data_IF_093424662176
#
_entry.id   IF_093424662176
#
_cell.length_a   1.000
_cell.length_b   1.000
_cell.length_c   1.000
_cell.angle_alpha   90.00
_cell.angle_beta   90.00
_cell.angle_gamma   90.00
#
_symmetry.space_group_name_H-M   'P 1'
#
loop_
_entity.id
_entity.type
_entity.pdbx_description
1 polymer ?
#
# COMPACT_ATOMS: atom_id res chain seq x y z
N UNK A 1 -22.08 6.63 1.68
CA UNK A 1 -20.64 6.41 2.30
C UNK A 1 -20.77 5.52 3.66
N UNK A 2 -20.32 4.16 3.75
CA UNK A 2 -20.05 3.12 4.74
C UNK A 2 -20.21 3.93 6.06
N UNK A 3 -20.36 3.64 7.13
CA UNK A 3 -20.42 4.28 8.71
C UNK A 3 -18.95 3.96 9.03
N UNK A 4 -18.08 5.36 9.30
CA UNK A 4 -16.60 4.74 9.80
C UNK A 4 -16.64 3.73 11.59
N UNK A 5 -16.10 2.94 11.37
CA UNK A 5 -15.78 1.93 12.23
C UNK A 5 -14.89 2.67 13.43
N UNK A 6 -16.25 2.21 14.97
CA UNK A 6 -15.71 3.07 15.75
C UNK A 6 -15.44 2.07 17.11
N UNK A 7 -14.48 2.23 18.12
CA UNK A 7 -13.89 1.11 18.64
C UNK A 7 -15.10 1.61 20.12
N UNK A 8 -15.78 2.09 20.13
CA UNK A 8 -17.22 2.16 21.32
C UNK A 8 -18.66 2.48 20.54
N UNK A 9 -19.39 1.43 21.70
CA UNK A 9 -21.00 1.83 21.88
C UNK A 9 -21.37 2.56 22.64
N UNK A 10 -22.19 3.55 22.80
CA UNK A 10 -22.67 4.45 23.76
C UNK A 10 -22.11 5.87 23.99
N UNK A 11 -22.50 6.61 25.56
CA UNK A 11 -23.48 5.91 26.21
C UNK A 11 -24.83 5.24 26.02
N UNK A 12 -25.23 3.97 25.96
CA UNK A 12 -26.63 3.85 25.98
C UNK A 12 -27.37 3.41 26.99
N UNK A 13 -28.32 4.52 27.21
CA UNK A 13 -29.50 4.33 28.57
C UNK A 13 -29.92 3.03 28.98
N UNK A 14 -30.19 2.79 30.36
CA UNK A 14 -29.81 1.52 30.95
C UNK A 14 -31.02 1.50 31.46
N UNK A 15 -31.01 1.98 32.69
CA UNK A 15 -31.94 2.38 33.53
C UNK A 15 -31.60 3.27 35.25
N UNK A 16 -32.34 4.13 35.49
CA UNK A 16 -32.51 4.93 36.91
C UNK A 16 -31.11 5.80 36.68
N UNK A 17 -30.76 6.77 35.15
CA UNK A 17 -29.68 7.45 35.32
C UNK A 17 -28.44 6.89 34.86
N UNK A 18 -28.61 5.41 34.60
CA UNK A 18 -27.55 4.48 34.29
C UNK A 18 -27.32 4.19 33.08
N UNK A 19 -26.08 4.55 32.63
CA UNK A 19 -25.92 4.26 31.03
C UNK A 19 -24.38 3.32 31.34
N UNK A 20 -24.89 2.45 30.19
CA UNK A 20 -24.20 1.26 29.59
C UNK A 20 -22.79 1.74 28.41
N UNK A 21 -21.92 1.56 28.24
CA UNK A 21 -20.46 1.92 27.26
C UNK A 21 -19.79 0.47 26.96
N UNK A 22 -19.93 0.09 25.90
CA UNK A 22 -19.26 -0.99 25.91
C UNK A 22 -17.87 -0.64 24.98
N UNK A 23 -16.98 -0.91 24.96
CA UNK A 23 -15.48 -0.42 24.05
C UNK A 23 -14.98 -1.25 24.00
N UNK A 24 -14.17 -1.99 22.71
CA UNK A 24 -13.06 -2.93 22.16
C UNK A 24 -11.45 -2.25 22.35
N UNK A 25 -11.12 -3.17 23.50
CA UNK A 25 -9.96 -3.01 23.63
C UNK A 25 -8.90 -4.13 23.11
N UNK A 26 -7.14 -3.69 22.68
CA UNK A 26 -6.38 -4.67 22.22
C UNK A 26 -6.81 -6.15 22.21
N UNK A 27 -7.22 -6.66 23.62
CA UNK A 27 -7.52 -8.29 23.46
C UNK A 27 -9.07 -8.36 24.09
N UNK A 28 -10.04 -6.95 24.47
CA UNK A 28 -10.91 -7.55 25.06
C UNK A 28 -11.96 -6.48 25.06
N UNK A 29 -13.23 -7.08 25.54
CA UNK A 29 -14.34 -5.69 25.61
C UNK A 29 -14.73 -5.53 27.20
N UNK A 30 -14.73 -4.08 27.31
CA UNK A 30 -15.09 -3.61 28.33
C UNK A 30 -16.49 -2.68 28.65
N UNK A 31 -17.06 -3.26 29.12
CA UNK A 31 -18.49 -2.66 29.39
C UNK A 31 -18.40 -1.84 30.60
N UNK A 32 -18.58 -0.61 30.87
CA UNK A 32 -18.55 0.17 31.77
C UNK A 32 -19.90 1.00 32.11
N UNK A 33 -20.35 0.97 33.00
CA UNK A 33 -21.25 1.17 33.58
C UNK A 33 -21.36 3.15 34.33
N UNK A 34 -21.97 4.01 33.59
CA UNK A 34 -22.06 5.10 34.25
C UNK A 34 -22.83 5.53 35.21
N UNK A 35 -23.08 6.29 35.89
CA UNK A 35 -24.01 7.59 36.48
C UNK A 35 -23.95 9.33 36.18
N UNK A 36 -23.99 9.86 35.60
CA UNK A 36 -23.68 10.94 35.27
C UNK A 36 -22.29 10.39 34.47
N UNK A 37 -21.17 10.97 35.70
CA UNK A 37 -19.68 11.13 34.88
C UNK A 37 -18.85 10.20 35.67
N UNK A 38 -19.80 9.39 36.59
CA UNK A 38 -19.27 8.84 37.81
C UNK A 38 -19.43 7.22 37.39
N UNK A 39 -17.80 6.40 36.85
CA UNK A 39 -18.03 5.05 36.80
C UNK A 39 -18.24 4.24 38.25
N UNK A 40 -19.80 3.28 37.91
CA UNK A 40 -20.29 3.05 39.11
C UNK A 40 -19.68 1.19 38.87
N UNK A 41 -18.99 0.86 37.64
CA UNK A 41 -18.96 -0.93 37.58
C UNK A 41 -17.89 -0.69 35.98
N UNK A 42 -17.77 -1.74 35.92
CA UNK A 42 -16.79 -2.01 34.86
C UNK A 42 -16.62 -4.13 34.85
N UNK A 43 -16.50 -4.59 33.55
CA UNK A 43 -16.81 -5.63 33.16
C UNK A 43 -15.57 -6.36 32.21
N UNK A 44 -15.29 -6.99 32.17
CA UNK A 44 -14.18 -7.43 31.00
C UNK A 44 -14.22 -8.81 30.41
N UNK A 45 -14.50 -8.86 28.98
CA UNK A 45 -15.03 -9.92 28.25
C UNK A 45 -14.06 -10.03 27.33
N UNK A 46 -13.27 -11.70 26.67
CA UNK A 46 -12.76 -11.84 25.61
C UNK A 46 -13.22 -11.37 24.48
N UNK A 47 -14.85 -12.32 24.49
CA UNK A 47 -15.75 -11.85 23.38
C UNK A 47 -16.83 -10.52 23.47
N UNK A 48 -17.49 -10.30 22.53
CA UNK A 48 -18.35 -9.05 22.24
C UNK A 48 -19.32 -9.62 23.62
N UNK A 49 -20.04 -8.64 24.35
CA UNK A 49 -20.57 -9.37 25.69
C UNK A 49 -22.02 -9.37 25.13
N UNK A 50 -22.77 -8.92 23.44
CA UNK A 50 -23.82 -9.43 23.00
C UNK A 50 -23.88 -10.94 22.52
N UNK A 51 -22.45 -11.28 22.68
CA UNK A 51 -22.25 -12.66 22.02
C UNK A 51 -22.22 -13.69 22.44
N UNK A 52 -21.82 -13.38 24.01
CA UNK A 52 -21.83 -14.41 25.51
C UNK A 52 -22.94 -14.54 25.91
N UNK A 53 -23.50 -15.94 25.85
CA UNK A 53 -24.60 -16.64 26.55
C UNK A 53 -25.00 -16.01 28.25
N UNK A 54 -23.55 -16.12 28.71
CA UNK A 54 -24.01 -15.53 30.13
C UNK A 54 -23.73 -14.32 30.70
N UNK A 55 -23.04 -13.47 29.28
CA UNK A 55 -22.73 -12.26 29.38
C UNK A 55 -23.93 -11.12 30.16
N UNK A 56 -25.01 -10.87 29.30
CA UNK A 56 -26.13 -10.31 30.66
C UNK A 56 -26.17 -10.13 32.08
N UNK A 57 -26.09 -11.86 32.43
CA UNK A 57 -25.80 -12.04 33.26
C UNK A 57 -25.00 -11.81 34.74
N UNK A 58 -23.85 -11.81 33.78
CA UNK A 58 -22.75 -11.51 34.39
C UNK A 58 -22.18 -9.99 34.89
N UNK A 59 -22.86 -8.93 34.02
CA UNK A 59 -23.34 -7.21 33.47
C UNK A 59 -24.20 -7.02 34.77
N UNK A 60 -25.74 -7.79 35.03
CA UNK A 60 -26.02 -7.39 35.87
C UNK A 60 -25.66 -8.00 37.22
N UNK A 61 -25.46 -8.47 37.46
CA UNK A 61 -24.51 -8.61 38.81
C UNK A 61 -23.27 -7.89 39.20
N UNK A 62 -22.69 -7.36 38.40
CA UNK A 62 -21.54 -6.26 38.35
C UNK A 62 -21.99 -5.10 38.88
N UNK A 63 -23.34 -4.58 37.84
CA UNK A 63 -23.96 -3.61 38.40
C UNK A 63 -25.17 -3.56 39.71
N UNK A 64 -25.80 -4.88 39.63
CA UNK A 64 -26.58 -4.48 41.23
C UNK A 64 -25.41 -4.77 42.22
N UNK A 65 -24.04 -5.24 42.63
CA UNK A 65 -23.30 -5.76 43.20
C UNK A 65 -22.52 -3.71 43.99
N UNK A 66 -22.96 -2.88 42.81
CA UNK A 66 -22.18 -1.68 43.01
C UNK A 66 -23.72 -0.47 43.59
N UNK A 67 -24.59 -0.58 42.83
CA UNK A 67 -26.06 -0.57 43.20
C UNK A 67 -27.22 -1.26 43.31
N UNK A 68 -27.83 -0.88 44.74
CA UNK A 68 -28.79 -2.01 45.16
C UNK A 68 -30.18 -1.47 43.61
N UNK A 69 -30.09 -2.26 42.77
CA UNK A 69 -31.09 -2.40 41.55
C UNK A 69 -31.81 -3.86 41.77
N UNK A 70 -33.45 -3.71 41.04
CA UNK A 70 -34.26 -4.93 40.53
C UNK A 70 -33.24 -5.71 40.01
N UNK A 71 -32.67 -6.80 40.32
CA UNK A 71 -31.98 -7.58 39.19
C UNK A 71 -32.80 -8.07 37.62
N UNK A 72 -33.73 -8.54 38.12
CA UNK A 72 -34.88 -8.99 36.74
C UNK A 72 -35.05 -7.82 35.49
N UNK A 73 -35.52 -6.51 36.26
CA UNK A 73 -35.02 -5.51 35.37
C UNK A 73 -33.97 -5.02 34.57
N UNK A 74 -32.32 -4.63 35.21
CA UNK A 74 -31.72 -4.47 35.30
C UNK A 74 -31.29 -5.67 34.01
N UNK A 75 -31.42 -7.19 33.95
CA UNK A 75 -31.32 -8.10 33.39
C UNK A 75 -31.77 -7.81 31.75
N UNK A 76 -33.26 -7.60 31.71
CA UNK A 76 -33.93 -7.25 31.00
C UNK A 76 -33.39 -5.86 30.24
N UNK A 77 -33.18 -4.79 30.54
CA UNK A 77 -32.53 -3.62 30.10
C UNK A 77 -31.29 -4.45 28.91
N UNK A 78 -30.31 -4.72 29.87
CA UNK A 78 -29.41 -5.46 29.14
C UNK A 78 -29.54 -5.88 27.85
N UNK A 79 -30.39 -6.75 28.42
CA UNK A 79 -30.43 -8.32 27.01
C UNK A 79 -30.75 -7.65 25.80
N UNK A 80 -32.35 -6.39 25.99
CA UNK A 80 -33.14 -5.31 25.12
C UNK A 80 -31.80 -4.51 24.45
N UNK A 81 -30.87 -4.18 24.99
CA UNK A 81 -29.46 -3.43 24.40
C UNK A 81 -28.87 -4.47 23.24
N UNK A 82 -28.80 -5.45 23.93
CA UNK A 82 -27.71 -6.91 22.73
C UNK A 82 -28.93 -7.14 21.72
N UNK A 83 -29.71 -7.39 21.98
CA UNK A 83 -30.98 -7.49 20.60
C UNK A 83 -30.80 -6.61 19.47
N UNK A 84 -30.62 -4.93 20.35
CA UNK A 84 -31.11 -4.07 19.84
C UNK A 84 -28.93 -3.78 18.67
N UNK A 85 -28.26 -4.11 19.53
CA UNK A 85 -26.96 -3.84 18.76
C UNK A 85 -26.68 -5.12 17.59
N UNK A 86 -27.46 -6.16 18.06
CA UNK A 86 -26.96 -7.09 17.85
C UNK A 86 -27.81 -7.43 16.10
N UNK A 87 -29.31 -6.88 16.35
CA UNK A 87 -30.00 -6.41 14.88
C UNK A 87 -29.85 -4.65 14.27
N UNK A 88 -28.88 -4.20 14.60
CA UNK A 88 -27.89 -3.10 13.93
C UNK A 88 -26.64 -3.19 13.47
N UNK A 89 -26.34 -2.09 12.46
CA UNK A 89 -25.26 -1.97 11.51
C UNK A 89 -24.12 -2.05 12.57
N UNK A 90 -24.30 -1.00 13.65
CA UNK A 90 -23.44 -0.98 14.79
C UNK A 90 -22.51 -2.31 15.25
N UNK A 91 -22.96 -3.51 14.92
CA UNK A 91 -22.41 -4.36 15.81
C UNK A 91 -21.17 -5.08 14.71
N UNK A 92 -21.82 -4.35 13.57
CA UNK A 92 -20.71 -4.90 12.05
C UNK A 92 -19.47 -3.46 12.42
N UNK A 93 -19.66 -2.28 12.75
CA UNK A 93 -18.66 -1.45 12.88
C UNK A 93 -17.86 -1.33 13.88
N UNK A 94 -18.29 -2.57 15.18
CA UNK A 94 -17.00 -2.27 16.30
C UNK A 94 -15.68 -3.06 16.14
N UNK A 95 -14.77 -2.25 15.85
CA UNK A 95 -13.18 -2.94 15.74
C UNK A 95 -12.84 -2.35 16.57
N UNK A 96 -11.60 -3.32 16.85
CA UNK A 96 -10.42 -3.07 17.90
C UNK A 96 -10.17 -1.63 18.05
N UNK A 97 -9.68 -1.10 19.17
CA UNK A 97 -9.19 0.39 19.46
C UNK A 97 -7.71 0.61 18.03
N UNK A 98 -7.10 -0.25 17.73
CA UNK A 98 -5.94 0.07 16.49
C UNK A 98 -6.32 0.01 15.43
N UNK A 99 -7.54 -0.61 15.14
CA UNK A 99 -8.47 -0.79 14.00
C UNK A 99 -8.79 0.49 13.63
N UNK A 100 -9.54 0.92 14.55
CA UNK A 100 -10.56 2.22 14.64
C UNK A 100 -9.75 3.33 14.43
N UNK A 101 -8.60 3.56 15.25
CA UNK A 101 -7.88 4.53 14.84
C UNK A 101 -7.52 4.93 13.58
N UNK A 102 -6.99 3.75 13.16
CA UNK A 102 -6.36 3.83 11.51
C UNK A 102 -7.30 4.32 10.42
N UNK A 103 -8.47 3.76 10.81
CA UNK A 103 -9.65 3.70 9.54
C UNK A 103 -10.04 4.84 10.41
N UNK A 104 -10.15 5.52 10.89
CA UNK A 104 -10.71 6.74 11.58
C UNK A 104 -10.50 8.18 11.27
N UNK A 105 -8.65 7.97 11.18
CA UNK A 105 -7.74 8.95 10.20
C UNK A 105 -7.74 8.51 9.29
N UNK A 106 -7.89 7.39 8.86
CA UNK A 106 -7.83 7.29 7.02
C UNK A 106 -8.98 8.52 6.49
N UNK A 107 -8.30 9.40 5.45
CA UNK A 107 -8.99 10.33 5.09
C UNK A 107 -9.20 9.79 2.60
N UNK A 108 -8.21 8.91 2.67
CA UNK A 108 -8.35 8.46 1.41
C UNK A 108 -7.19 7.68 1.34
N UNK A 109 -7.22 6.71 0.26
CA UNK A 109 -6.40 5.51 0.20
C UNK A 109 -6.54 5.47 -1.63
N UNK A 110 -5.32 5.63 -1.60
CA UNK A 110 -5.02 5.50 -3.70
C UNK A 110 -3.70 4.11 -3.82
N UNK A 111 -4.34 3.91 -5.42
CA UNK A 111 -3.15 2.87 -5.62
C UNK A 111 -2.86 3.46 -6.93
N UNK A 112 -1.39 3.50 -6.50
CA UNK A 112 -0.97 3.63 -7.24
C UNK A 112 -0.42 2.53 -8.63
N UNK A 113 -0.71 2.63 -9.58
CA UNK A 113 -0.87 1.42 -10.64
C UNK A 113 0.48 1.19 -11.42
N UNK A 114 1.44 1.17 -10.28
CA UNK A 114 3.11 0.85 -10.83
C UNK A 114 3.17 -0.36 -10.74
N UNK A 115 4.53 -0.92 -11.66
CA UNK A 115 4.79 -2.52 -11.13
C UNK A 115 6.05 -3.01 -10.23
N UNK A 116 6.07 -3.05 -9.05
CA UNK A 116 5.04 -3.41 -8.28
C UNK A 116 4.26 -2.20 -7.76
N UNK A 117 2.54 -2.11 -7.52
CA UNK A 117 1.66 -1.50 -7.49
C UNK A 117 2.36 -1.01 -5.76
N UNK A 118 1.76 0.60 -5.34
CA UNK A 118 2.20 0.91 -3.95
C UNK A 118 0.60 1.10 -3.75
N UNK A 119 0.07 1.87 -2.04
CA UNK A 119 -0.63 1.75 -1.94
C UNK A 119 -0.30 2.76 -0.94
N UNK A 120 -0.76 3.96 -1.02
CA UNK A 120 -0.80 5.19 -0.32
C UNK A 120 -2.10 5.15 0.31
N UNK A 121 -1.56 5.69 1.82
CA UNK A 121 -3.30 6.06 2.70
C UNK A 121 -2.95 7.22 3.19
N UNK A 122 -3.91 8.41 2.90
CA UNK A 122 -3.48 9.52 3.13
C UNK A 122 -4.89 9.69 4.44
N UNK A 123 -4.16 10.11 5.35
CA UNK A 123 -4.23 10.55 6.51
C UNK A 123 -5.04 11.93 7.39
N UNK A 124 -5.59 12.06 8.07
CA UNK A 124 -5.71 13.24 8.62
C UNK A 124 -4.52 14.33 8.73
N UNK A 125 -4.94 16.09 8.71
CA UNK A 125 -3.71 16.60 8.92
C UNK A 125 -2.35 16.39 8.24
N UNK A 126 -2.96 15.87 6.75
CA UNK A 126 -1.54 16.02 5.41
C UNK A 126 -1.07 15.04 5.98
N UNK A 127 -0.95 13.74 6.54
CA UNK A 127 -0.01 12.83 7.10
C UNK A 127 -0.17 11.37 6.07
N UNK A 128 0.52 11.07 5.93
CA UNK A 128 0.03 9.66 5.04
C UNK A 128 1.39 8.54 4.84
N UNK A 129 0.72 6.96 4.42
CA UNK A 129 1.71 5.92 5.00
C UNK A 129 1.34 5.23 3.61
N UNK A 130 2.61 4.98 3.09
CA UNK A 130 3.00 3.94 2.31
C UNK A 130 3.34 2.69 2.38
N UNK A 131 2.89 1.39 1.66
CA UNK A 131 2.45 0.13 2.11
C UNK A 131 3.31 -0.66 0.29
N UNK A 132 4.01 -1.03 -0.15
CA UNK A 132 3.97 -2.60 -0.99
C UNK A 132 3.03 -3.18 -1.17
N UNK A 133 2.66 -3.94 -2.29
CA UNK A 133 1.85 -4.91 -2.37
C UNK A 133 2.29 -6.22 -1.71
N UNK A 134 3.52 -6.23 -1.24
CA UNK A 134 3.68 -7.31 -0.27
C UNK A 134 3.52 -7.15 1.26
N UNK A 135 3.65 -6.00 1.67
CA UNK A 135 3.30 -5.37 3.05
C UNK A 135 1.93 -5.90 3.16
N UNK A 136 0.87 -5.21 1.95
CA UNK A 136 -0.41 -5.59 2.50
C UNK A 136 -0.53 -7.23 2.25
N UNK A 137 -0.05 -8.21 1.79
CA UNK A 137 -1.09 -9.33 1.33
C UNK A 137 0.43 -9.84 2.34
N UNK A 138 1.09 -9.75 3.05
CA UNK A 138 1.56 -10.37 4.09
C UNK A 138 0.10 -10.21 5.38
N UNK A 139 -0.07 -9.21 5.30
CA UNK A 139 -0.80 -8.72 6.92
C UNK A 139 0.16 -8.64 8.16
N UNK A 140 1.19 -8.06 7.50
CA UNK A 140 2.64 -8.65 8.79
C UNK A 140 1.92 -7.29 9.72
N UNK A 141 1.63 -7.58 10.93
CA UNK A 141 1.47 -6.08 11.51
C UNK A 141 2.88 -5.15 12.07
N UNK A 142 3.59 -5.21 11.85
CA UNK A 142 5.06 -4.94 12.05
C UNK A 142 5.06 -3.84 11.01
N UNK A 143 4.32 -4.06 9.98
CA UNK A 143 4.43 -2.87 8.67
C UNK A 143 3.28 -1.70 8.93
N UNK A 144 2.56 -2.04 9.61
CA UNK A 144 1.49 -1.45 10.25
C UNK A 144 2.16 -0.07 11.34
N UNK A 145 2.20 -0.92 12.23
CA UNK A 145 2.87 -0.26 13.59
C UNK A 145 4.45 0.21 13.24
N UNK A 146 4.91 0.43 12.44
CA UNK A 146 6.29 0.89 12.15
C UNK A 146 5.82 2.22 11.27
N UNK A 147 4.75 2.08 10.26
CA UNK A 147 4.30 3.34 9.16
C UNK A 147 3.49 4.05 10.33
N UNK A 148 3.05 3.93 11.19
CA UNK A 148 2.26 4.49 12.14
C UNK A 148 2.87 5.39 12.99
N UNK A 149 4.02 4.66 13.31
CA UNK A 149 4.58 5.58 14.79
C UNK A 149 5.68 6.54 14.06
N UNK A 150 6.13 6.04 12.55
CA UNK A 150 6.39 7.05 11.78
C UNK A 150 6.13 8.59 11.93
N UNK A 151 4.83 8.75 11.64
CA UNK A 151 3.62 9.68 11.48
C UNK A 151 3.37 10.17 12.75
N UNK A 152 3.48 9.10 13.66
CA UNK A 152 2.60 9.55 14.96
C UNK A 152 3.81 8.77 15.88
N UNK A 153 4.66 9.89 16.36
CA UNK A 153 6.29 9.61 17.10
C UNK A 153 5.99 9.01 18.43
N UNK A 154 4.83 9.28 19.07
CA UNK A 154 4.64 9.11 20.44
C UNK A 154 3.54 8.74 20.81
N UNK A 155 3.01 7.95 19.75
CA UNK A 155 1.27 7.30 19.89
C UNK A 155 1.44 5.94 18.85
N UNK A 156 2.06 5.11 20.33
CA UNK A 156 1.89 3.32 19.19
C UNK A 156 1.18 2.93 19.13
N UNK A 157 0.68 2.19 17.93
CA UNK A 157 -1.18 2.19 17.80
C UNK A 157 -0.40 0.42 18.13
N UNK A 158 0.31 -0.54 17.98
CA UNK A 158 0.18 -2.05 18.86
C UNK A 158 -1.19 -2.97 18.22
N UNK A 159 -1.03 -2.84 16.54
CA UNK A 159 -1.90 -3.80 15.93
C UNK A 159 -1.56 -4.76 15.46
N UNK A 160 -2.08 -5.88 16.38
CA UNK A 160 -1.95 -7.56 15.87
C UNK A 160 -2.37 -7.54 14.38
N UNK A 161 -2.14 -9.06 14.03
CA UNK A 161 -2.25 -9.42 12.82
C UNK A 161 -3.94 -9.28 11.76
N UNK A 162 -4.20 -9.61 12.94
CA UNK A 162 -6.00 -9.36 12.29
C UNK A 162 -6.70 -7.77 12.57
N UNK A 163 -6.08 -7.10 13.04
CA UNK A 163 -6.03 -5.78 13.03
C UNK A 163 -5.58 -5.00 11.83
N UNK A 164 -4.59 -5.28 11.25
CA UNK A 164 -4.18 -5.40 9.86
C UNK A 164 -4.85 -5.84 8.65
N UNK A 165 -5.53 -7.12 9.08
CA UNK A 165 -6.76 -7.83 8.10
C UNK A 165 -7.79 -6.70 7.98
N UNK A 166 -8.25 -6.31 8.88
CA UNK A 166 -9.95 -5.50 9.32
C UNK A 166 -9.21 -4.11 8.84
N UNK A 167 -7.85 -3.44 8.81
CA UNK A 167 -7.82 -2.22 8.06
C UNK A 167 -7.27 -2.19 6.39
N UNK A 168 -7.00 -3.33 6.24
CA UNK A 168 -7.08 -3.55 4.88
C UNK A 168 -8.07 -4.08 3.92
N UNK A 169 -9.22 -4.63 4.60
CA UNK A 169 -10.36 -4.89 4.18
C UNK A 169 -10.93 -3.32 3.90
N UNK A 170 -10.91 -2.53 5.13
CA UNK A 170 -11.30 -0.89 5.12
C UNK A 170 -10.59 -0.25 3.58
N UNK A 171 -9.24 -0.20 3.30
CA UNK A 171 -8.67 0.36 2.61
C UNK A 171 -8.80 0.00 1.15
N UNK A 172 -9.20 -1.47 0.93
CA UNK A 172 -9.80 -1.92 -0.12
C UNK A 172 -11.16 -1.78 -0.92
N UNK A 173 -11.42 -1.01 0.34
CA UNK A 173 -12.90 -1.26 -0.43
C UNK A 173 -13.23 -0.01 -0.49
N UNK A 174 -12.40 1.26 -0.08
CA UNK A 174 -12.68 2.66 -0.46
C UNK A 174 -11.08 2.92 -1.65
N UNK A 175 -10.26 2.36 -2.06
CA UNK A 175 -9.42 2.27 -2.65
C UNK A 175 -9.77 2.65 -4.18
N UNK A 176 -9.27 3.89 -4.60
CA UNK A 176 -8.91 4.58 -6.23
C UNK A 176 -7.49 4.28 -6.80
N UNK A 177 -7.69 3.61 -7.93
CA UNK A 177 -6.70 3.64 -9.00
C UNK A 177 -6.28 4.64 -9.54
N UNK A 178 -4.96 5.23 -8.97
CA UNK A 178 -4.26 6.31 -9.96
C UNK A 178 -3.04 6.29 -10.52
N UNK A 179 -2.80 7.17 -11.30
CA UNK A 179 -1.73 7.12 -12.15
C UNK A 179 -0.76 7.79 -10.98
N UNK A 180 0.62 6.51 -11.58
CA UNK A 180 1.50 7.17 -10.37
C UNK A 180 2.57 7.88 -10.19
N UNK A 181 3.10 8.87 -9.33
CA UNK A 181 3.46 10.25 -9.42
C UNK A 181 4.81 10.04 -9.60
N UNK A 182 5.64 9.14 -9.72
CA UNK A 182 6.94 8.49 -10.40
C UNK A 182 7.08 7.74 -11.75
N UNK A 183 7.87 6.69 -11.74
CA UNK A 183 7.89 6.16 -13.16
C UNK A 183 6.60 4.68 -12.52
N UNK A 184 6.03 4.24 -13.37
CA UNK A 184 4.86 3.60 -13.76
C UNK A 184 5.89 2.21 -13.76
N UNK A 185 7.14 2.00 -14.07
CA UNK A 185 7.55 0.86 -14.18
C UNK A 185 9.08 1.30 -13.80
N UNK A 186 9.72 0.05 -12.94
CA UNK A 186 10.98 0.26 -12.96
C UNK A 186 12.22 0.32 -13.78
N UNK A 187 11.48 -0.60 -14.72
CA UNK A 187 12.28 -0.82 -16.05
C UNK A 187 12.50 0.48 -17.28
N UNK A 188 11.48 1.63 -16.71
CA UNK A 188 11.45 2.94 -17.52
C UNK A 188 13.00 3.92 -17.34
N UNK A 189 13.74 3.48 -16.23
CA UNK A 189 15.10 3.82 -15.79
C UNK A 189 15.98 3.10 -16.65
N UNK A 190 15.62 1.90 -16.50
CA UNK A 190 16.94 1.04 -17.57
C UNK A 190 16.37 1.19 -19.27
N UNK A 191 15.17 1.38 -19.82
CA UNK A 191 15.20 2.39 -21.03
C UNK A 191 15.66 3.02 -21.18
N UNK A 192 15.91 4.50 -20.23
CA UNK A 192 16.60 5.83 -20.34
C UNK A 192 17.76 5.68 -20.51
N UNK A 193 18.24 4.81 -19.54
CA UNK A 193 20.12 4.83 -19.39
C UNK A 193 20.11 3.90 -21.02
N UNK A 194 19.43 3.02 -21.99
CA UNK A 194 20.14 2.12 -22.86
C UNK A 194 20.28 3.25 -23.93
N UNK A 195 18.75 4.21 -24.01
CA UNK A 195 18.44 5.63 -24.84
C UNK A 195 19.86 5.80 -24.51
N UNK A 196 20.12 6.83 -23.23
CA UNK A 196 21.48 7.72 -23.15
C UNK A 196 22.45 6.97 -23.72
N UNK A 197 23.01 5.41 -23.35
CA UNK A 197 23.81 4.48 -23.80
C UNK A 197 24.17 4.71 -25.35
N UNK A 198 22.52 4.56 -26.44
CA UNK A 198 23.36 4.29 -27.80
C UNK A 198 23.15 5.85 -28.36
N UNK A 199 22.62 7.01 -27.93
CA UNK A 199 22.62 8.35 -28.44
C UNK A 199 23.68 8.90 -29.36
N UNK A 200 25.01 8.46 -28.35
CA UNK A 200 26.11 9.02 -29.14
C UNK A 200 26.84 7.41 -30.21
N UNK A 201 26.50 6.55 -30.13
CA UNK A 201 27.09 5.87 -31.13
C UNK A 201 26.43 5.92 -32.40
N UNK A 202 27.26 4.96 -33.82
CA UNK A 202 26.94 5.12 -34.72
C UNK A 202 25.94 4.34 -35.64
N UNK A 203 24.52 4.08 -36.07
CA UNK A 203 24.10 3.36 -36.13
C UNK A 203 24.52 3.11 -38.05
N UNK A 204 25.07 2.07 -38.36
CA UNK A 204 25.33 1.85 -39.69
C UNK A 204 24.21 0.96 -40.08
N UNK A 205 24.34 0.93 -41.35
CA UNK A 205 23.51 0.34 -42.09
C UNK A 205 23.57 -1.35 -42.48
N UNK A 206 24.77 -1.05 -41.96
CA UNK A 206 25.87 -2.36 -41.98
C UNK A 206 25.38 -3.77 -40.67
N UNK A 207 25.42 -4.49 -40.81
CA UNK A 207 25.42 -5.63 -39.47
C UNK A 207 26.90 -5.79 -39.04
N UNK A 208 28.32 -5.47 -39.35
CA UNK A 208 29.58 -5.38 -38.97
C UNK A 208 29.70 -4.15 -37.50
N UNK A 209 28.46 -3.03 -37.78
CA UNK A 209 28.19 -2.03 -36.42
C UNK A 209 27.92 -3.08 -35.64
N UNK A 210 26.84 -4.05 -35.12
CA UNK A 210 26.95 -4.77 -34.26
C UNK A 210 28.51 -5.31 -33.46
N UNK A 211 29.23 -5.43 -33.86
CA UNK A 211 30.75 -5.89 -33.70
C UNK A 211 31.65 -4.65 -33.07
N UNK A 212 31.17 -3.25 -34.04
CA UNK A 212 32.25 -1.88 -33.65
C UNK A 212 31.68 -1.37 -32.57
N UNK A 213 30.62 -1.29 -32.70
CA UNK A 213 29.74 0.21 -31.57
C UNK A 213 28.34 -0.99 -31.08
N UNK A 214 28.33 -2.04 -31.22
CA UNK A 214 26.97 -2.85 -30.72
C UNK A 214 25.58 -2.41 -31.07
N UNK A 215 25.48 -1.63 -32.29
CA UNK A 215 24.63 -0.95 -32.88
C UNK A 215 24.22 -1.60 -34.61
N UNK A 216 23.27 -2.02 -35.21
CA UNK A 216 22.85 -1.47 -36.75
C UNK A 216 21.58 -1.71 -36.94
N UNK A 217 21.78 -0.69 -37.72
CA UNK A 217 19.85 0.13 -38.06
C UNK A 217 20.22 -0.74 -39.11
N UNK A 218 19.03 -1.54 -39.37
CA UNK A 218 18.31 -2.78 -40.73
C UNK A 218 17.63 -1.60 -41.66
N UNK A 219 17.99 -1.65 -42.67
CA UNK A 219 17.18 -0.88 -43.77
C UNK A 219 15.91 -0.98 -43.76
N UNK A 220 14.96 0.02 -43.30
CA UNK A 220 13.68 -0.11 -43.68
C UNK A 220 12.99 -1.27 -41.80
N UNK A 221 13.85 -1.83 -41.50
CA UNK A 221 13.81 -2.54 -40.44
C UNK A 221 14.04 -1.90 -38.84
N UNK A 222 14.59 -2.97 -37.90
CA UNK A 222 14.87 -2.68 -36.97
C UNK A 222 15.97 -2.20 -36.13
N UNK A 223 16.06 -1.02 -35.21
CA UNK A 223 17.32 -0.85 -34.52
C UNK A 223 17.78 -2.22 -33.69
N UNK A 224 18.95 -3.04 -34.13
CA UNK A 224 19.43 -4.04 -33.47
C UNK A 224 20.87 -3.51 -32.80
N UNK A 225 20.31 -3.66 -31.24
CA UNK A 225 21.13 -3.16 -30.00
C UNK A 225 21.79 -4.59 -29.51
N UNK A 226 23.19 -4.85 -29.34
CA UNK A 226 23.93 -6.34 -28.85
C UNK A 226 23.13 -6.52 -28.01
N UNK A 227 23.31 -7.52 -27.10
CA UNK A 227 22.98 -8.47 -26.12
C UNK A 227 23.90 -7.76 -25.51
N UNK A 228 25.22 -7.38 -25.49
CA UNK A 228 26.28 -7.20 -24.60
C UNK A 228 26.07 -5.59 -24.16
N UNK A 229 25.57 -4.78 -24.77
CA UNK A 229 25.02 -2.97 -24.29
C UNK A 229 23.65 -3.48 -23.50
N UNK A 230 23.15 -3.86 -23.70
CA UNK A 230 21.79 -4.51 -22.71
C UNK A 230 22.05 -4.87 -21.78
N UNK A 231 22.64 -6.48 -21.35
CA UNK A 231 23.17 -6.97 -20.43
C UNK A 231 24.11 -6.06 -19.40
N UNK A 232 24.89 -4.97 -19.83
CA UNK A 232 25.98 -3.65 -19.34
C UNK A 232 24.98 -2.70 -18.57
N UNK A 233 24.11 -2.58 -19.42
CA UNK A 233 23.38 -1.11 -18.90
C UNK A 233 21.93 -2.10 -17.65
N UNK A 234 21.74 -3.11 -18.01
CA UNK A 234 21.06 -3.95 -16.83
C UNK A 234 21.96 -4.14 -15.92
N UNK A 235 23.23 -4.58 -16.01
CA UNK A 235 23.73 -4.81 -14.53
C UNK A 235 24.40 -3.63 -13.55
N UNK A 236 24.45 -2.52 -14.56
CA UNK A 236 25.03 -0.86 -14.41
C UNK A 236 23.72 -0.53 -13.59
N UNK A 237 22.49 -1.06 -13.30
CA UNK A 237 21.61 -0.89 -13.19
C UNK A 237 21.00 -1.45 -11.66
N UNK A 238 21.67 -2.42 -11.40
CA UNK A 238 21.63 -3.50 -10.08
C UNK A 238 20.59 -4.34 -10.92
N UNK A 239 19.99 -4.97 -11.91
CA UNK A 239 18.95 -5.88 -12.38
C UNK A 239 20.34 -6.77 -13.08
N UNK A 240 19.07 -7.97 -12.84
CA UNK A 240 20.05 -9.65 -13.12
C UNK A 240 19.76 -9.33 -14.72
N UNK A 241 20.87 -9.84 -15.45
CA UNK A 241 20.61 -10.04 -17.34
C UNK A 241 19.80 -10.80 -17.71
N UNK A 242 19.45 -11.62 -17.04
CA UNK A 242 18.80 -12.63 -17.33
C UNK A 242 17.18 -12.86 -16.99
N UNK A 243 17.21 -11.89 -16.59
CA UNK A 243 15.60 -10.99 -16.04
C UNK A 243 14.69 -10.71 -16.81
N UNK A 244 13.52 -12.01 -16.99
CA UNK A 244 13.05 -11.70 -18.64
C UNK A 244 11.77 -10.57 -17.97
N UNK A 245 11.96 -10.37 -17.01
CA UNK A 245 11.09 -8.73 -16.82
C UNK A 245 11.51 -7.39 -17.76
N UNK A 246 12.36 -7.32 -17.77
CA UNK A 246 13.08 -6.22 -18.88
C UNK A 246 12.51 -6.26 -20.29
N UNK A 247 12.82 -7.74 -20.99
CA UNK A 247 12.20 -7.85 -22.25
C UNK A 247 10.67 -7.86 -22.28
N UNK A 248 9.83 -8.61 -21.13
CA UNK A 248 8.52 -8.36 -21.39
C UNK A 248 8.03 -6.68 -21.06
N UNK A 249 8.61 -6.11 -20.50
CA UNK A 249 8.52 -4.83 -20.40
C UNK A 249 8.57 -3.97 -21.66
N UNK A 250 9.75 -4.12 -22.31
CA UNK A 250 9.84 -3.50 -23.31
C UNK A 250 9.07 -3.88 -24.89
N UNK A 251 8.48 -5.28 -24.47
CA UNK A 251 7.51 -5.44 -25.72
C UNK A 251 6.51 -5.17 -25.13
N UNK A 252 5.28 -5.49 -24.17
CA UNK A 252 4.00 -4.26 -23.88
C UNK A 252 4.64 -3.04 -24.16
N UNK A 253 5.07 -2.63 -23.93
CA UNK A 253 5.66 -0.42 -24.20
C UNK A 253 5.87 -0.23 -25.66
N UNK A 254 6.17 -1.80 -26.41
CA UNK A 254 6.38 -1.92 -27.92
C UNK A 254 7.37 -1.16 -28.54
N UNK A 255 8.56 -0.89 -27.60
CA UNK A 255 9.89 -0.99 -27.97
C UNK A 255 10.32 -1.65 -28.26
N UNK A 256 10.48 -3.14 -27.91
CA UNK A 256 10.62 -4.38 -28.57
C UNK A 256 10.14 -4.86 -29.43
N UNK A 257 10.77 -4.72 -31.10
CA UNK A 257 9.71 -5.55 -32.06
C UNK A 257 10.07 -7.00 -32.94
N UNK A 258 11.46 -6.79 -32.50
CA UNK A 258 12.38 -8.54 -32.04
C UNK A 258 12.89 -9.12 -30.81
N UNK A 259 11.99 -10.12 -30.35
CA UNK A 259 13.08 -10.58 -29.03
C UNK A 259 14.64 -11.01 -29.43
N UNK A 260 15.21 -10.95 -28.56
CA UNK A 260 16.91 -11.43 -28.84
C UNK A 260 17.23 -12.61 -29.78
N UNK A 261 17.90 -12.46 -30.81
CA UNK A 261 18.21 -13.34 -32.07
C UNK A 261 19.55 -13.03 -31.98
N UNK A 262 19.93 -14.60 -32.68
CA UNK A 262 21.34 -14.89 -32.94
C UNK A 262 21.63 -14.11 -34.40
N UNK A 263 22.81 -13.28 -34.64
CA UNK A 263 23.25 -12.60 -35.49
C UNK A 263 24.89 -13.15 -36.51
N UNK A 264 24.92 -13.67 -37.28
CA UNK A 264 26.39 -14.32 -37.41
C UNK A 264 26.46 -13.39 -38.56
N UNK A 265 27.69 -12.64 -38.30
CA UNK A 265 28.83 -11.79 -38.81
C UNK A 265 30.32 -12.54 -38.92
N UNK A 266 30.63 -12.72 -40.09
CA UNK A 266 31.51 -13.72 -40.68
C UNK A 266 31.90 -14.75 -39.53
N UNK A 267 32.74 -15.11 -38.57
CA UNK A 267 32.96 -16.35 -37.49
C UNK A 267 32.44 -16.21 -36.63
N UNK A 268 31.97 -14.67 -36.17
CA UNK A 268 31.24 -14.58 -34.74
C UNK A 268 29.63 -14.56 -34.83
N UNK A 269 29.49 -15.13 -33.34
CA UNK A 269 27.89 -15.03 -33.65
C UNK A 269 27.81 -14.02 -31.90
N UNK A 270 26.67 -13.06 -32.59
CA UNK A 270 26.55 -11.97 -31.42
C UNK A 270 24.60 -12.14 -31.37
N UNK A 271 24.18 -12.38 -30.18
CA UNK A 271 22.67 -12.03 -30.18
C UNK A 271 22.87 -10.71 -29.58
N UNK A 272 21.26 -9.97 -30.62
CA UNK A 272 21.09 -8.98 -30.87
C UNK A 272 19.73 -8.59 -30.74
N UNK A 273 19.12 -7.45 -30.02
CA UNK A 273 17.56 -7.22 -29.44
C UNK A 273 17.18 -6.02 -30.85
N UNK A 274 16.08 -6.31 -31.20
CA UNK A 274 15.66 -5.17 -32.23
C UNK A 274 14.59 -4.41 -31.79
N UNK A 275 15.16 -2.96 -31.48
CA UNK A 275 14.33 -2.52 -30.91
C UNK A 275 13.51 -1.18 -32.48
N UNK A 276 12.23 -0.65 -31.78
CA UNK A 276 11.90 0.35 -32.85
C UNK A 276 13.01 1.07 -33.33
N UNK A 277 12.63 1.40 -34.70
CA UNK A 277 14.03 2.77 -35.35
C UNK A 277 13.93 3.98 -34.65
N UNK A 278 13.04 4.78 -33.89
CA UNK A 278 12.85 5.78 -32.56
C UNK A 278 13.06 5.86 -31.62
N UNK A 279 13.53 4.33 -31.09
CA UNK A 279 13.98 3.98 -29.35
C UNK A 279 15.13 4.82 -29.45
N UNK A 280 16.09 4.93 -30.50
CA UNK A 280 17.17 6.11 -30.53
C UNK A 280 16.89 7.56 -30.46
N UNK A 281 17.13 8.01 -29.74
CA UNK A 281 17.06 9.52 -29.52
C UNK A 281 17.77 10.33 -30.96
N UNK A 282 16.56 11.13 -31.56
CA UNK A 282 17.38 12.12 -33.16
C UNK A 282 18.60 12.70 -32.69
N UNK A 283 18.51 13.17 -31.27
CA UNK A 283 19.90 14.25 -31.58
C UNK A 283 20.72 14.15 -30.34
N UNK A 284 21.79 13.43 -30.58
CA UNK A 284 23.06 13.37 -29.25
C UNK A 284 23.12 14.48 -28.08
N UNK A 285 22.63 15.82 -28.85
CA UNK A 285 22.64 17.20 -27.67
C UNK A 285 21.72 17.26 -26.46
N UNK A 286 21.07 16.36 -26.76
CA UNK A 286 19.41 16.19 -25.10
C UNK A 286 20.67 16.10 -24.50
N UNK A 287 21.55 14.98 -24.33
CA UNK A 287 22.40 14.33 -23.62
C UNK A 287 23.72 15.92 -23.02
N UNK A 288 23.96 16.75 -23.27
CA UNK A 288 25.25 17.70 -23.24
C UNK A 288 24.43 18.80 -22.29
N UNK A 289 24.30 18.63 -20.56
CA UNK A 289 24.20 19.07 -19.48
C UNK A 289 25.92 19.79 -19.67
N UNK A 290 26.24 20.80 -20.85
CA UNK A 290 26.91 21.98 -20.89
C UNK A 290 27.03 23.09 -19.39
N UNK A 291 27.46 22.44 -18.15
CA UNK A 291 28.05 23.23 -16.88
C UNK A 291 26.86 24.49 -16.89
N UNK A 292 26.01 24.15 -16.02
CA UNK A 292 25.32 25.48 -15.40
C UNK A 292 26.56 26.30 -14.01
N UNK A 293 27.41 26.36 -14.24
CA UNK A 293 28.27 26.83 -13.20
C UNK A 293 29.38 28.14 -14.15
N UNK A 294 28.51 28.59 -15.33
CA UNK A 294 29.46 29.43 -16.01
C UNK A 294 28.08 30.76 -15.52
N UNK A 295 27.98 31.16 -14.44
CA UNK A 295 27.27 32.61 -13.65
C UNK A 295 28.58 33.40 -14.10
N UNK A 296 28.56 34.41 -14.96
CA UNK A 296 30.24 35.35 -15.27
C UNK A 296 29.16 36.19 -14.53
N UNK A 297 29.82 36.03 -13.00
CA UNK A 297 29.90 37.30 -12.18
C UNK A 297 31.33 38.68 -12.77
N UNK A 298 30.72 39.22 -13.74
CA UNK A 298 31.79 40.91 -14.08
C UNK A 298 31.54 41.49 -12.65
N UNK A 299 32.89 41.95 -12.83
CA UNK A 299 32.78 42.97 -11.93
C UNK A 299 32.15 44.32 -11.98
#
# INVERSE_FOLDING_TARGET
>A
MTPKPRSSLGPIPLIDGISLTIAAERDRWISTFTRGEEVIAEERSKTPPWAGRYAAGRLTNVVCTAVPLDKKTVRAAIIKIFEAIEGSDDAQALVSEPAARVIGETVAVRVEVCDPPVYLIDLEQGKSMAFTARDVAAHAPIALNTRWLSVHPREPLGASGRDFETVIDFWLSIAEEVEPAGSVSPWESVVERLQIRIAPLEAPQTPDGLIKGGIYQEPGGPLWISGRLVGDVLKDSGRNENDAGFSKYLQAAGLLVCPSQPKRLGRMLIRAWGFTPDFRPDDPKVSDFSDLTAEEVAP
#
